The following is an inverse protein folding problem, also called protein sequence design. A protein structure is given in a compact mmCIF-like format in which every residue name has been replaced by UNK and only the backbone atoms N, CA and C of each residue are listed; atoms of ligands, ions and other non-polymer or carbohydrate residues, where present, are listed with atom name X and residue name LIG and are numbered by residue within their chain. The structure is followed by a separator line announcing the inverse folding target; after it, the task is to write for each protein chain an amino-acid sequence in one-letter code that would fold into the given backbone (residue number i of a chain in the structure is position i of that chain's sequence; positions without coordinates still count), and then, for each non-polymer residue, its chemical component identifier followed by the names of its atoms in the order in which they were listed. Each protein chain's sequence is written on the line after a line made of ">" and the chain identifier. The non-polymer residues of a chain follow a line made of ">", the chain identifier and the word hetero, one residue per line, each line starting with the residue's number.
data_IF_052745246829
#
_entry.id   IF_052745246829
#
_cell.length_a   1.000
_cell.length_b   1.000
_cell.length_c   1.000
_cell.angle_alpha   90.00
_cell.angle_beta   90.00
_cell.angle_gamma   90.00
#
_symmetry.space_group_name_H-M   'P 1'
#
loop_
_entity.id
_entity.type
_entity.pdbx_description
1 polymer ?
#
# COMPACT_ATOMS: atom_id res chain seq x y z
N UNK A 1 -6.15 -4.19 -8.87
CA UNK A 1 -4.73 -3.73 -9.44
C UNK A 1 -4.44 -3.87 -10.68
N UNK A 2 -4.12 -3.40 -11.69
CA UNK A 2 -3.50 -4.18 -12.65
C UNK A 2 -1.96 -4.29 -12.77
N UNK A 3 -1.16 -5.19 -13.50
CA UNK A 3 0.59 -5.07 -13.39
C UNK A 3 0.34 -4.26 -14.55
N UNK A 4 1.76 -3.08 -14.64
CA UNK A 4 2.26 -2.43 -15.77
C UNK A 4 1.26 -1.08 -15.63
N UNK A 5 0.19 -1.17 -14.22
CA UNK A 5 -0.92 0.28 -14.62
C UNK A 5 -0.08 0.94 -13.49
N UNK A 6 -0.21 2.34 -13.52
CA UNK A 6 0.19 3.51 -12.41
C UNK A 6 -1.01 3.55 -11.49
N UNK A 7 -1.40 3.69 -10.65
CA UNK A 7 -2.08 4.27 -9.68
C UNK A 7 -1.93 5.10 -8.32
N UNK A 8 -2.73 6.30 -8.10
CA UNK A 8 -2.16 7.14 -7.60
C UNK A 8 -3.19 7.49 -6.29
N UNK A 9 -2.77 7.40 -5.15
CA UNK A 9 -3.77 7.47 -3.91
C UNK A 9 -3.61 8.96 -3.50
N UNK A 10 -4.83 9.87 -3.23
CA UNK A 10 -4.87 10.70 -2.75
C UNK A 10 -5.15 10.36 -1.20
N UNK A 11 -4.07 11.05 -0.18
CA UNK A 11 -3.58 10.35 1.47
C UNK A 11 -3.95 11.51 1.89
N UNK A 12 -5.02 11.93 2.92
CA UNK A 12 -5.44 12.52 3.87
C UNK A 12 -5.41 11.79 5.86
N UNK A 13 -4.90 11.25 5.79
CA UNK A 13 -4.71 10.45 7.04
C UNK A 13 -3.85 10.70 7.83
N UNK A 14 -3.92 11.97 8.70
CA UNK A 14 -2.99 12.32 9.72
C UNK A 14 -2.91 11.19 10.83
N UNK A 15 -1.71 10.99 11.45
CA UNK A 15 -1.18 10.41 12.67
C UNK A 15 -1.79 8.52 11.97
N UNK A 16 -1.76 8.38 10.81
CA UNK A 16 -2.43 6.94 10.04
C UNK A 16 -1.21 6.88 9.29
N UNK A 17 0.12 6.51 8.92
CA UNK A 17 1.02 6.29 8.07
C UNK A 17 0.42 5.55 6.61
N UNK A 18 -0.02 6.19 5.48
CA UNK A 18 -0.48 4.91 4.63
C UNK A 18 0.63 3.92 4.00
N UNK A 19 0.92 2.63 3.92
CA UNK A 19 1.36 2.04 3.38
C UNK A 19 1.02 0.33 2.76
N UNK A 20 1.40 0.19 1.62
CA UNK A 20 1.44 -0.98 0.85
C UNK A 20 2.56 -2.17 1.56
N UNK A 21 1.88 -3.19 1.51
CA UNK A 21 2.49 -4.57 2.00
C UNK A 21 2.67 -5.85 1.37
N UNK A 22 3.78 -6.34 1.65
CA UNK A 22 3.75 -7.65 1.14
C UNK A 22 3.24 -8.65 2.04
N UNK A 23 2.91 -8.47 3.39
CA UNK A 23 1.93 -9.72 4.95
C UNK A 23 0.81 -8.65 5.71
N UNK A 24 -0.01 -9.08 5.75
CA UNK A 24 -0.73 -8.43 6.64
C UNK A 24 -0.54 -8.47 8.15
N UNK A 25 -0.71 -7.17 8.54
CA UNK A 25 0.12 -7.18 9.95
C UNK A 25 -0.03 -5.87 10.53
N UNK A 26 0.03 -5.32 11.93
CA UNK A 26 -0.09 -4.43 12.39
C UNK A 26 1.10 -3.53 12.80
N UNK A 27 2.19 -4.35 12.25
CA UNK A 27 3.69 -3.29 12.43
C UNK A 27 3.76 -2.20 11.21
N UNK A 28 4.92 -1.74 11.24
CA UNK A 28 5.50 -0.98 10.29
C UNK A 28 6.30 -2.33 9.46
N UNK A 29 6.80 -3.60 9.62
CA UNK A 29 7.49 -4.52 8.74
C UNK A 29 6.88 -4.58 7.62
N UNK A 30 7.59 -5.59 7.00
CA UNK A 30 6.70 -5.70 5.43
C UNK A 30 6.55 -4.86 4.59
N UNK A 31 6.42 -3.81 4.26
CA UNK A 31 6.37 -2.37 3.51
C UNK A 31 6.64 -2.83 2.21
N UNK A 32 5.98 -2.97 1.25
CA UNK A 32 6.19 -3.31 -0.21
C UNK A 32 6.66 -1.61 -0.52
N UNK A 33 7.62 -1.32 -1.20
CA UNK A 33 7.89 -0.38 -1.61
C UNK A 33 8.27 -0.14 -2.73
N UNK A 34 8.63 -1.24 -3.78
CA UNK A 34 9.10 -1.68 -4.90
C UNK A 34 7.43 -0.80 -6.38
N UNK A 35 8.36 -0.07 -6.78
CA UNK A 35 7.21 0.77 -7.54
C UNK A 35 6.24 1.79 -6.58
N UNK A 36 6.73 1.94 -5.83
CA UNK A 36 6.10 2.79 -4.92
C UNK A 36 6.25 4.48 -4.44
N UNK A 37 6.04 5.32 -4.65
CA UNK A 37 6.51 6.48 -4.33
C UNK A 37 6.25 7.45 -2.48
N UNK A 38 6.57 7.82 -2.03
CA UNK A 38 5.79 8.32 -0.72
C UNK A 38 5.15 7.24 0.11
N UNK A 39 6.01 6.33 0.54
CA UNK A 39 5.56 5.35 1.46
C UNK A 39 5.65 6.01 2.46
N UNK A 40 4.31 5.34 3.28
CA UNK A 40 3.69 5.89 4.93
C UNK A 40 3.09 7.54 4.57
N UNK A 41 3.06 8.18 3.64
CA UNK A 41 2.26 9.27 3.40
C UNK A 41 1.09 9.35 4.68
N UNK A 42 0.51 10.72 5.17
CA UNK A 42 -0.23 11.05 6.11
C UNK A 42 -0.76 12.04 5.27
N UNK A 43 -0.52 12.75 4.40
CA UNK A 43 -1.26 13.64 3.51
C UNK A 43 -0.22 13.77 2.21
N UNK A 44 -1.32 14.46 1.19
CA UNK A 44 -0.53 14.71 0.01
C UNK A 44 -0.62 13.19 -1.26
N UNK A 45 -0.13 13.19 -1.84
CA UNK A 45 0.27 11.68 -3.08
C UNK A 45 0.36 10.59 -2.75
N UNK A 46 0.47 9.65 -2.82
CA UNK A 46 0.80 7.98 -3.10
C UNK A 46 1.14 7.54 -4.50
N UNK A 47 1.77 7.18 -5.03
CA UNK A 47 1.51 6.97 -6.21
C UNK A 47 2.37 4.70 -6.69
N UNK A 48 1.75 3.77 -7.23
CA UNK A 48 2.17 3.33 -6.96
C UNK A 48 2.35 2.63 -8.71
N UNK A 49 3.62 2.86 -9.41
CA UNK A 49 3.83 1.97 -10.50
C UNK A 49 3.63 -0.07 -10.27
N UNK A 50 2.66 -0.20 -10.74
CA UNK A 50 2.39 -1.91 -10.27
C UNK A 50 3.51 -3.04 -11.22
N UNK A 51 4.58 -3.50 -10.43
CA UNK A 51 5.25 -4.28 -11.03
C UNK A 51 4.60 -5.05 -12.01
N UNK A 52 5.37 -5.69 -13.29
CA UNK A 52 4.68 -7.08 -13.80
C UNK A 52 5.06 -8.26 -13.32
N UNK A 53 5.94 -7.99 -12.38
CA UNK A 53 6.19 -9.42 -11.03
C UNK A 53 5.82 -9.00 -10.05
N UNK A 54 4.45 -8.06 -9.89
CA UNK A 54 3.96 -7.83 -8.51
C UNK A 54 3.18 -9.27 -7.92
N UNK A 55 3.64 -9.60 -6.83
CA UNK A 55 2.72 -10.42 -6.01
C UNK A 55 1.15 -10.04 -6.31
N UNK A 56 0.46 -11.21 -6.00
CA UNK A 56 -1.38 -11.17 -6.56
C UNK A 56 -2.09 -10.99 -5.39
N UNK A 57 -1.67 -10.27 -4.29
CA UNK A 57 -2.00 -9.84 -2.84
C UNK A 57 -0.74 -9.22 -2.04
N UNK A 58 -1.73 -8.15 -2.08
CA UNK A 58 -0.77 -7.28 -0.94
C UNK A 58 -1.80 -6.60 -0.08
N UNK A 59 -1.27 -5.89 0.94
CA UNK A 59 -2.21 -5.04 1.72
C UNK A 59 -2.09 -3.97 2.14
N UNK A 60 -3.35 -3.09 2.72
CA UNK A 60 -2.72 -1.86 3.51
C UNK A 60 -3.61 -2.24 5.15
N UNK A 61 -2.60 -1.53 6.09
CA UNK A 61 -2.96 -1.74 7.68
C UNK A 61 -3.14 -0.74 8.02
N UNK A 62 -3.58 -0.43 9.05
CA UNK A 62 -3.02 0.15 10.30
C UNK A 62 -2.72 -0.43 11.05
N UNK A 63 -1.48 0.35 12.15
CA UNK A 63 -0.87 -0.42 12.96
C UNK A 63 -1.00 -0.36 14.56
N UNK A 64 -2.79 0.16 15.14
CA UNK A 64 -3.26 0.79 15.99
C UNK A 64 -4.43 0.11 16.35
N UNK A 65 -5.35 0.36 15.31
CA UNK A 65 -6.47 -0.76 15.40
C UNK A 65 -6.17 -1.67 14.07
N UNK A 66 -6.85 -3.08 14.79
CA UNK A 66 -6.81 -4.38 14.00
C UNK A 66 -7.65 -3.98 12.89
N UNK A 67 -8.90 -3.33 12.79
CA UNK A 67 -9.84 -3.49 11.90
C UNK A 67 -9.68 -2.24 11.14
N UNK A 68 -8.89 -1.62 10.22
CA UNK A 68 -8.14 -0.79 9.11
C UNK A 68 -7.30 -1.92 8.72
N UNK A 69 -7.28 -2.76 8.09
CA UNK A 69 -6.60 -3.62 7.21
C UNK A 69 -8.00 -3.77 5.66
N UNK A 70 -7.17 -3.74 5.01
CA UNK A 70 -7.61 -4.22 3.32
C UNK A 70 -6.65 -5.08 2.54
N UNK A 71 -7.07 -6.02 1.85
CA UNK A 71 -6.71 -6.63 0.27
C UNK A 71 -6.29 -5.60 -0.31
N UNK A 72 -5.31 -5.38 -1.13
CA UNK A 72 -4.92 -4.74 -2.91
C UNK A 72 -4.61 -5.71 -3.50
N UNK A 73 -5.64 -6.91 -4.54
CA UNK A 73 -5.61 -7.85 -5.42
C UNK A 73 -5.04 -7.04 -6.61
N UNK A 74 -4.05 -7.93 -7.07
CA UNK A 74 -3.20 -7.32 -8.17
C UNK A 74 -3.52 -8.58 -9.21
N UNK A 75 -3.82 -8.06 -10.41
CA UNK A 75 -4.35 -8.97 -11.68
C UNK A 75 -3.98 -8.46 -12.94
N UNK A 76 -4.40 -9.32 -14.04
CA UNK A 76 -3.85 -8.89 -15.22
C UNK A 76 -4.91 -8.20 -16.11
#
# INVERSE_FOLDING_TARGET
>A
MKRGQTYTFTISASGHPFFIKSVQGNTYADAYTTGVTNTGAQDGTLTFEVPIDAPETLFYTYQFHSVMTGVIAIED
#
